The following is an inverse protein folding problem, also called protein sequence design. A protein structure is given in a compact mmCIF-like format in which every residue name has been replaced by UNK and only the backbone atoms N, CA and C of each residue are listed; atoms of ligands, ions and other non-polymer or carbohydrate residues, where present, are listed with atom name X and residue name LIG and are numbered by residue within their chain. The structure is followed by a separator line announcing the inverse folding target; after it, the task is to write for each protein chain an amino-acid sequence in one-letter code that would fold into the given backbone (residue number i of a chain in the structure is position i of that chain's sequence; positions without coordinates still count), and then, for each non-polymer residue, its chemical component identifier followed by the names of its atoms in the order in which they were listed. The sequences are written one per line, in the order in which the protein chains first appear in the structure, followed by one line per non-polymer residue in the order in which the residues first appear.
data_IF_719477317881
#
_entry.id   IF_719477317881
#
_cell.length_a   1.000
_cell.length_b   1.000
_cell.length_c   1.000
_cell.angle_alpha   90.00
_cell.angle_beta   90.00
_cell.angle_gamma   90.00
#
_symmetry.space_group_name_H-M   'P 1'
#
loop_
_entity.id
_entity.type
_entity.pdbx_description
1 polymer ?
#
# COMPACT_ATOMS: atom_id res chain seq x y z
N UNK A 1 6.18 22.34 -10.38
CA UNK A 1 6.39 20.68 -10.44
C UNK A 1 7.85 20.63 -11.55
N UNK A 2 9.00 20.16 -10.56
CA UNK A 2 10.67 19.99 -11.15
C UNK A 2 10.44 19.06 -12.19
N UNK A 3 11.16 20.03 -13.38
CA UNK A 3 11.41 19.24 -15.07
C UNK A 3 12.48 17.80 -14.40
N UNK A 4 12.73 17.58 -13.76
CA UNK A 4 13.83 16.40 -13.50
C UNK A 4 13.32 15.40 -12.96
N UNK A 5 11.85 15.34 -12.92
CA UNK A 5 11.16 13.50 -13.31
C UNK A 5 10.68 12.98 -14.32
N UNK A 6 10.46 13.78 -15.10
CA UNK A 6 10.05 13.80 -16.53
C UNK A 6 10.98 12.90 -17.57
N UNK A 7 12.31 13.13 -17.44
CA UNK A 7 13.43 12.58 -17.85
C UNK A 7 13.81 11.16 -17.07
N UNK A 8 13.50 10.83 -16.05
CA UNK A 8 13.65 9.60 -15.61
C UNK A 8 12.99 8.41 -15.51
N UNK A 9 11.86 8.72 -15.53
CA UNK A 9 10.67 7.96 -16.48
C UNK A 9 10.83 7.20 -17.64
N UNK A 10 11.73 7.24 -18.86
CA UNK A 10 11.77 6.95 -20.04
C UNK A 10 12.85 5.52 -20.40
N UNK A 11 13.76 5.68 -19.33
CA UNK A 11 14.50 4.83 -19.15
C UNK A 11 15.13 3.44 -18.16
N UNK A 12 13.97 3.24 -17.31
CA UNK A 12 14.00 1.75 -16.20
C UNK A 12 12.96 1.20 -16.28
N UNK A 13 13.06 -0.17 -16.80
CA UNK A 13 12.56 -1.62 -16.52
C UNK A 13 10.72 -1.17 -15.48
N UNK A 14 9.81 -1.41 -16.47
CA UNK A 14 8.76 -0.99 -15.74
C UNK A 14 8.38 -1.55 -14.20
N UNK A 15 8.46 -2.57 -13.69
CA UNK A 15 8.73 -3.37 -12.57
C UNK A 15 9.46 -2.60 -11.30
N UNK A 16 10.60 -2.49 -11.58
CA UNK A 16 11.71 -1.49 -10.58
C UNK A 16 11.02 -0.14 -10.02
N UNK A 17 10.77 0.27 -11.14
CA UNK A 17 9.76 1.62 -10.89
C UNK A 17 8.55 1.61 -10.11
N UNK A 18 7.75 0.85 -10.41
CA UNK A 18 6.70 0.13 -9.38
C UNK A 18 6.65 -0.11 -8.06
N UNK A 19 7.65 -1.08 -7.76
CA UNK A 19 8.52 -0.83 -6.60
C UNK A 19 8.78 0.23 -5.43
N UNK A 20 9.90 1.31 -5.86
CA UNK A 20 10.51 2.49 -5.73
C UNK A 20 9.27 3.41 -5.38
N UNK A 21 8.31 3.61 -6.26
CA UNK A 21 7.21 4.38 -6.22
C UNK A 21 6.42 4.53 -4.57
N UNK A 22 5.89 2.63 -4.71
CA UNK A 22 4.94 2.13 -3.49
C UNK A 22 5.56 2.65 -2.27
N UNK A 23 7.13 2.56 -2.09
CA UNK A 23 7.87 2.63 -0.73
C UNK A 23 7.85 3.83 -0.61
N UNK A 24 8.03 4.98 -1.24
CA UNK A 24 8.20 6.22 -1.53
C UNK A 24 6.15 7.07 -1.14
N UNK A 25 5.73 6.57 -2.02
CA UNK A 25 4.14 6.99 -1.08
C UNK A 25 3.81 6.99 -0.15
N UNK A 26 4.19 5.74 1.18
CA UNK A 26 4.12 5.46 2.27
C UNK A 26 4.92 6.07 3.14
N UNK A 27 6.27 6.77 2.95
CA UNK A 27 7.02 7.37 3.32
C UNK A 27 6.34 8.47 4.61
N UNK A 28 5.01 8.92 4.09
CA UNK A 28 4.72 10.02 5.18
C UNK A 28 4.24 9.19 6.73
N UNK A 29 4.41 8.02 6.45
CA UNK A 29 4.00 7.46 7.88
C UNK A 29 5.03 7.00 8.72
N UNK A 30 6.48 7.66 8.58
CA UNK A 30 8.00 7.95 9.09
C UNK A 30 7.19 9.15 9.84
N UNK A 31 6.54 9.79 9.64
CA UNK A 31 6.69 11.80 9.81
C UNK A 31 6.04 11.66 11.16
N UNK A 32 6.80 12.68 12.26
CA UNK A 32 6.53 12.78 13.38
C UNK A 32 5.63 14.51 13.31
N UNK A 33 4.58 14.53 14.21
CA UNK A 33 3.85 15.86 14.08
C UNK A 33 5.00 16.17 14.79
N UNK A 34 5.88 16.57 15.38
CA UNK A 34 6.63 17.54 15.70
C UNK A 34 7.77 18.13 14.20
N UNK A 35 7.92 17.07 13.55
CA UNK A 35 8.46 17.22 12.17
C UNK A 35 7.76 17.66 11.16
N UNK A 36 6.26 17.72 11.19
CA UNK A 36 5.20 18.47 10.29
C UNK A 36 5.52 19.74 10.73
N UNK A 37 5.47 20.09 11.55
CA UNK A 37 5.05 21.15 12.27
C UNK A 37 6.18 22.19 12.38
N UNK A 38 7.59 21.48 12.49
CA UNK A 38 8.56 22.78 12.50
C UNK A 38 9.41 22.21 10.82
N UNK A 39 8.60 22.11 9.45
CA UNK A 39 8.84 22.31 8.29
C UNK A 39 9.06 23.89 8.23
N UNK A 40 10.43 23.85 7.17
CA UNK A 40 10.32 24.90 6.77
C UNK A 40 9.65 25.97 6.18
N UNK A 41 9.20 26.62 5.63
CA UNK A 41 7.80 27.25 4.96
C UNK A 41 6.36 26.31 5.23
N UNK A 42 6.33 25.82 6.33
CA UNK A 42 4.70 25.18 6.96
C UNK A 42 4.60 25.94 7.80
N UNK A 43 3.22 26.67 8.11
CA UNK A 43 2.54 27.02 9.00
C UNK A 43 2.76 25.52 10.44
N UNK A 44 2.76 25.82 11.45
CA UNK A 44 2.37 25.17 12.32
C UNK A 44 1.10 24.18 12.78
N UNK A 45 -0.24 25.70 12.56
CA UNK A 45 -1.12 25.37 12.65
C UNK A 45 -1.89 24.23 11.02
N UNK A 46 -0.59 24.34 9.79
CA UNK A 46 -1.06 23.69 9.05
C UNK A 46 -0.47 21.97 9.23
N UNK A 47 0.52 22.16 9.67
CA UNK A 47 1.25 21.13 10.07
C UNK A 47 0.95 20.11 10.54
N UNK A 48 -0.20 20.97 12.00
CA UNK A 48 -0.76 20.10 12.76
C UNK A 48 -2.10 19.27 12.04
N UNK A 49 -2.97 20.05 11.34
CA UNK A 49 -3.86 19.32 10.63
C UNK A 49 -3.60 18.40 9.47
N UNK A 50 -2.43 18.70 8.95
CA UNK A 50 -1.79 17.40 7.90
C UNK A 50 -1.58 16.15 8.90
N UNK A 51 -1.63 16.18 10.22
CA UNK A 51 -0.66 15.71 11.15
C UNK A 51 -2.36 14.33 11.39
N UNK A 52 -3.00 15.33 11.93
CA UNK A 52 -4.46 14.87 12.03
C UNK A 52 -5.06 14.08 10.71
N UNK A 53 -4.76 14.20 9.80
CA UNK A 53 -4.82 13.40 8.56
C UNK A 53 -4.12 12.23 7.96
N UNK A 54 -2.81 12.18 8.59
CA UNK A 54 -2.24 10.90 8.65
C UNK A 54 -3.01 10.36 9.32
N UNK A 55 -3.18 10.51 10.59
CA UNK A 55 -3.63 9.67 12.29
C UNK A 55 -4.83 9.12 11.71
N UNK A 56 -5.70 9.89 11.02
CA UNK A 56 -7.08 9.32 9.98
C UNK A 56 -6.94 8.33 9.51
N UNK A 57 -5.75 8.72 8.21
CA UNK A 57 -5.35 7.41 7.39
C UNK A 57 -4.83 6.05 7.74
N UNK A 58 -3.56 6.28 8.80
CA UNK A 58 -3.22 5.18 9.46
C UNK A 58 -4.44 4.51 10.09
N UNK A 59 -5.40 4.32 11.09
CA UNK A 59 -7.16 4.32 11.41
C UNK A 59 -7.98 3.57 9.79
N UNK A 60 -7.83 3.68 8.89
CA UNK A 60 -8.48 3.17 7.80
C UNK A 60 -8.04 1.49 7.52
N UNK A 61 -9.67 0.69 7.72
CA UNK A 61 -9.13 -0.53 7.73
C UNK A 61 -8.57 -1.26 6.65
N UNK A 62 -7.93 -2.51 6.49
CA UNK A 62 -7.20 -3.08 5.98
C UNK A 62 -7.62 -3.37 4.73
N UNK A 63 -8.77 -3.08 4.24
CA UNK A 63 -9.36 -3.15 2.94
C UNK A 63 -8.85 -2.36 2.25
N UNK A 64 -8.42 -0.79 2.34
CA UNK A 64 -8.07 0.44 2.24
C UNK A 64 -6.41 0.28 1.81
N UNK A 65 -6.16 -0.02 2.98
CA UNK A 65 -4.56 -0.47 2.54
C UNK A 65 -4.12 -1.98 1.87
N UNK A 66 -5.04 -2.60 1.35
CA UNK A 66 -4.21 -3.87 0.19
C UNK A 66 -4.82 -2.96 -0.87
N UNK A 67 -5.97 -2.07 -0.88
CA UNK A 67 -6.27 -1.31 -2.27
C UNK A 67 -4.84 -0.43 -2.70
N UNK A 68 -4.39 0.40 -1.79
CA UNK A 68 -3.64 1.04 -1.76
C UNK A 68 -2.03 0.76 -1.82
N UNK A 69 -1.86 -0.84 -1.51
CA UNK A 69 -0.66 -1.73 -2.03
C UNK A 69 -1.03 -1.56 -3.84
N UNK A 70 -1.79 -1.55 -4.01
CA UNK A 70 -2.18 -2.07 -5.38
C UNK A 70 -2.38 -3.41 -5.72
N UNK A 71 -2.45 -4.55 -4.73
CA UNK A 71 -3.04 -5.69 -4.64
C UNK A 71 -3.94 -5.79 -6.37
N UNK A 72 -3.96 -6.73 -6.81
CA UNK A 72 -4.70 -6.48 -8.17
C UNK A 72 -5.94 -7.46 -8.08
N UNK A 73 -6.80 -6.96 -7.36
CA UNK A 73 -8.25 -7.61 -7.14
C UNK A 73 -9.60 -7.19 -7.83
N UNK A 74 -9.82 -8.01 -8.51
CA UNK A 74 -11.45 -7.46 -9.27
C UNK A 74 -11.71 -6.99 -7.63
N UNK A 75 -12.99 -5.64 -8.12
CA UNK A 75 -13.89 -5.48 -8.56
C UNK A 75 -14.90 -6.07 -7.04
N UNK A 76 -15.52 -6.90 -7.68
CA UNK A 76 -16.28 -8.26 -7.10
C UNK A 76 -16.03 -8.70 -5.93
N UNK A 77 -14.58 -9.30 -6.59
CA UNK A 77 -13.51 -9.94 -5.84
C UNK A 77 -13.51 -9.09 -4.23
N UNK A 78 -13.09 -7.94 -4.05
CA UNK A 78 -12.52 -6.71 -3.59
C UNK A 78 -14.06 -7.11 -2.29
N UNK A 79 -15.46 -6.86 -2.69
CA UNK A 79 -16.26 -7.32 -2.32
C UNK A 79 -16.93 -8.08 -1.10
N UNK A 80 -16.58 -9.34 -1.86
CA UNK A 80 -16.75 -10.67 -1.55
C UNK A 80 -15.73 -11.16 -0.57
N UNK A 81 -14.07 -10.65 -0.53
CA UNK A 81 -13.11 -11.05 0.13
C UNK A 81 -13.25 -10.74 1.73
N UNK A 82 -13.32 -12.12 2.03
CA UNK A 82 -13.28 -12.08 3.70
C UNK A 82 -12.04 -12.22 4.31
N UNK A 83 -11.11 -10.83 4.61
CA UNK A 83 -9.68 -11.59 5.10
C UNK A 83 -9.94 -9.78 5.82
N UNK A 84 -8.48 -9.66 6.84
CA UNK A 84 -8.62 -8.71 8.04
C UNK A 84 -7.61 -8.84 8.32
N UNK A 85 -6.18 -9.42 8.10
CA UNK A 85 -4.86 -9.04 8.05
C UNK A 85 -4.11 -9.69 6.61
N UNK A 86 -3.09 -9.03 6.31
CA UNK A 86 -2.19 -9.79 5.57
C UNK A 86 -1.73 -11.34 5.81
N UNK A 87 -1.68 -11.75 7.10
CA UNK A 87 -1.46 -13.22 7.36
C UNK A 87 -2.53 -14.18 6.82
N UNK A 88 -3.90 -13.92 7.11
CA UNK A 88 -4.71 -14.53 5.93
C UNK A 88 -4.69 -14.15 4.70
N UNK A 89 -4.53 -13.18 4.34
CA UNK A 89 -4.29 -12.99 2.58
C UNK A 89 -2.96 -13.84 2.18
N UNK A 90 -1.64 -14.25 2.74
CA UNK A 90 -1.22 -14.70 2.42
C UNK A 90 -1.17 -16.45 2.64
N UNK A 91 -1.91 -16.71 3.21
CA UNK A 91 -2.80 -18.36 3.52
C UNK A 91 -3.32 -18.81 2.99
N UNK A 92 -4.22 -17.68 1.68
CA UNK A 92 -4.91 -18.14 1.16
C UNK A 92 -4.08 -18.73 -0.02
N UNK A 93 -5.25 -19.95 -0.11
CA UNK A 93 -4.52 -20.95 -1.37
C UNK A 93 -5.41 -20.34 -2.86
N UNK A 94 -4.67 -21.24 -4.12
CA UNK A 94 -4.92 -20.71 -5.15
C UNK A 94 -6.24 -20.82 -6.03
N UNK A 95 -6.73 -22.24 -4.83
CA UNK A 95 -8.44 -22.38 -5.10
C UNK A 95 -9.26 -21.59 -4.17
N UNK A 96 -9.16 -21.41 -2.92
CA UNK A 96 -9.74 -20.17 -1.80
C UNK A 96 -9.50 -19.02 -3.05
N UNK A 97 -8.41 -18.62 -3.64
CA UNK A 97 -8.63 -17.47 -4.71
C UNK A 97 -10.15 -17.62 -5.34
N UNK A 98 -10.18 -18.85 -6.36
CA UNK A 98 -10.86 -18.88 -7.37
C UNK A 98 -12.40 -19.03 -6.63
N UNK A 99 -12.67 -19.15 -5.96
CA UNK A 99 -13.94 -19.07 -4.92
C UNK A 99 -14.50 -17.72 -5.22
N UNK A 100 -13.68 -16.62 -5.61
CA UNK A 100 -13.84 -15.49 -5.39
C UNK A 100 -14.50 -14.89 -6.83
N UNK A 101 -15.55 -13.96 -6.61
CA UNK A 101 -16.33 -13.62 -8.21
C UNK A 101 -15.62 -12.79 -9.24
N UNK A 102 -15.25 -13.42 -10.04
CA UNK A 102 -14.09 -12.54 -11.36
C UNK A 102 -12.71 -13.26 -10.94
N UNK A 103 -12.68 -14.33 -10.32
CA UNK A 103 -11.42 -14.20 -10.20
C UNK A 103 -11.00 -16.01 -10.48
N UNK A 104 -10.25 -15.96 -11.68
CA UNK A 104 -10.03 -17.44 -12.72
C UNK A 104 -8.92 -17.64 -12.05
N UNK A 105 -8.17 -18.55 -12.55
CA UNK A 105 -6.75 -19.09 -12.46
C UNK A 105 -5.71 -18.57 -12.64
N UNK A 106 -5.78 -17.78 -13.56
CA UNK A 106 -4.77 -16.39 -13.94
C UNK A 106 -4.66 -15.28 -12.67
N UNK A 107 -5.76 -14.84 -12.70
CA UNK A 107 -6.09 -13.74 -11.85
C UNK A 107 -5.78 -14.49 -10.14
N UNK A 108 -5.89 -15.56 -9.90
CA UNK A 108 -5.63 -16.46 -8.55
C UNK A 108 -4.00 -16.69 -8.98
N UNK A 109 -3.17 -16.96 -9.96
CA UNK A 109 -1.91 -16.74 -9.70
C UNK A 109 -0.89 -15.71 -9.49
N UNK A 110 -1.90 -14.61 -10.62
CA UNK A 110 -1.41 -13.14 -10.27
C UNK A 110 -1.85 -12.37 -8.77
N UNK A 111 -2.57 -13.21 -7.84
CA UNK A 111 -2.78 -12.79 -6.96
C UNK A 111 -1.26 -13.23 -5.47
N UNK A 112 -1.59 -14.28 -6.02
CA UNK A 112 -0.59 -15.23 -5.26
C UNK A 112 0.97 -14.63 -5.70
N UNK A 113 1.19 -14.20 -6.42
CA UNK A 113 2.29 -13.96 -6.92
C UNK A 113 2.84 -12.84 -6.57
N UNK A 114 1.97 -11.89 -6.48
CA UNK A 114 1.94 -10.83 -6.36
C UNK A 114 2.14 -10.45 -3.96
N UNK A 115 1.18 -10.90 -3.78
CA UNK A 115 1.25 -11.43 -2.21
C UNK A 115 2.41 -12.03 -1.75
N UNK A 116 3.52 -12.70 -2.76
CA UNK A 116 4.31 -13.59 -2.40
C UNK A 116 5.68 -12.63 -2.44
N UNK A 117 5.32 -11.50 -3.79
CA UNK A 117 6.59 -11.17 -3.61
C UNK A 117 7.35 -10.74 -2.49
N UNK A 118 8.82 -10.58 -2.51
CA UNK A 118 9.71 -10.12 -1.45
C UNK A 118 9.48 -9.09 -1.08
N UNK A 119 9.32 -7.65 -1.85
CA UNK A 119 9.04 -6.22 -1.99
C UNK A 119 7.74 -6.04 -1.44
N UNK A 120 7.21 -6.88 -1.73
CA UNK A 120 5.58 -6.42 -1.13
C UNK A 120 5.98 -7.11 0.52
N UNK A 121 6.41 -8.03 0.66
CA UNK A 121 6.47 -8.36 2.09
C UNK A 121 6.97 -7.74 2.94
N UNK A 122 8.56 -7.05 2.27
CA UNK A 122 9.08 -6.07 3.08
C UNK A 122 8.01 -4.87 3.41
N UNK A 123 7.48 -4.30 2.22
CA UNK A 123 6.54 -3.20 3.00
C UNK A 123 5.52 -3.57 3.40
N UNK A 124 4.54 -4.95 3.46
CA UNK A 124 3.77 -5.02 4.52
C UNK A 124 4.59 -5.12 5.92
N UNK A 125 5.69 -5.66 5.91
CA UNK A 125 6.14 -5.89 7.48
C UNK A 125 6.59 -4.02 8.02
N UNK A 126 7.46 -3.52 7.18
CA UNK A 126 7.51 -1.92 7.45
C UNK A 126 5.63 -1.30 7.98
N UNK A 127 4.79 -1.95 7.24
CA UNK A 127 3.41 -1.41 7.47
C UNK A 127 3.04 -1.71 9.09
N UNK A 128 3.25 -2.78 9.49
CA UNK A 128 3.04 -3.33 10.70
C UNK A 128 4.19 -2.75 11.85
N UNK A 129 5.20 -2.33 11.55
CA UNK A 129 5.97 -1.61 12.09
C UNK A 129 5.47 0.02 12.33
N UNK A 130 5.17 0.89 11.30
CA UNK A 130 4.33 1.63 11.49
C UNK A 130 2.72 2.07 12.45
N UNK A 131 2.70 0.65 12.70
CA UNK A 131 1.56 0.43 13.65
C UNK A 131 -0.05 0.46 12.74
N UNK A 132 0.01 0.17 11.39
CA UNK A 132 -0.82 -0.23 10.55
C UNK A 132 -1.67 -1.42 11.17
N UNK A 133 -2.84 -1.06 11.12
CA UNK A 133 -4.14 -2.53 11.49
C UNK A 133 -3.89 -3.91 10.35
N UNK A 134 -3.83 -4.50 10.73
CA UNK A 134 -4.10 -5.59 10.22
C UNK A 134 -2.71 -6.12 8.96
N UNK A 135 -1.32 -5.59 9.31
CA UNK A 135 -0.24 -5.93 8.87
C UNK A 135 0.70 -6.11 9.80
#
# INVERSE_FOLDING_TARGET
MCSILKAWVSRAGGYYIKHIILRTSFLWLAWTKEQLQNTPGMNATRGLMLWHRFEFARKQPFRRWIAALGVPLPRAAAKALNVHSWQQLREKDAESWQQLPGVGKENAQKLIAFIHDPTIATLAAWLGEQGIQGF
#
